data_IF_277540103446
#
_entry.id   IF_277540103446
#
_cell.length_a   1.000
_cell.length_b   1.000
_cell.length_c   1.000
_cell.angle_alpha   90.00
_cell.angle_beta   90.00
_cell.angle_gamma   90.00
#
_symmetry.space_group_name_H-M   'P 1'
#
loop_
_entity.id
_entity.type
_entity.pdbx_description
1 polymer ?
#
# COMPACT_ATOMS: atom_id res chain seq x y z
N UNK A 1 4.47 12.05 -10.95
CA UNK A 1 5.87 11.90 -11.64
C UNK A 1 6.75 11.78 -11.30
N UNK A 2 7.78 11.01 -12.00
CA UNK A 2 9.23 10.76 -11.22
C UNK A 2 10.23 11.15 -11.15
N UNK A 3 11.07 12.15 -10.46
CA UNK A 3 12.53 12.99 -10.58
C UNK A 3 13.59 11.84 -11.02
N UNK A 4 14.50 12.62 -11.63
CA UNK A 4 15.60 12.31 -11.85
C UNK A 4 16.42 12.48 -10.84
N UNK A 5 16.65 12.35 -9.68
CA UNK A 5 17.15 12.23 -8.63
C UNK A 5 16.87 10.66 -8.02
N UNK A 6 18.10 10.37 -7.57
CA UNK A 6 17.84 8.83 -6.98
C UNK A 6 17.22 9.32 -5.12
N UNK A 7 15.75 9.16 -5.10
CA UNK A 7 14.69 8.95 -3.99
C UNK A 7 15.62 8.07 -2.93
N UNK A 8 17.01 7.44 -2.98
CA UNK A 8 17.19 6.45 -2.17
C UNK A 8 18.98 6.71 -2.00
N UNK A 9 19.22 7.47 -0.54
CA UNK A 9 20.90 7.71 -0.40
C UNK A 9 21.59 6.29 0.03
N UNK A 10 21.02 4.94 -0.36
CA UNK A 10 21.55 3.74 0.22
C UNK A 10 20.98 2.75 -1.23
N UNK A 11 21.98 1.72 -1.33
CA UNK A 11 21.37 0.70 -1.80
C UNK A 11 20.33 -0.30 -1.30
N UNK A 12 19.62 -0.67 -1.55
CA UNK A 12 18.36 -1.20 -0.61
C UNK A 12 18.37 -2.95 -1.70
N UNK A 13 18.53 -4.25 -1.15
CA UNK A 13 18.05 -5.51 -2.23
C UNK A 13 16.88 -5.95 -1.99
N UNK A 14 16.38 -5.67 -2.99
CA UNK A 14 15.21 -6.34 -2.95
C UNK A 14 14.74 -7.51 -3.22
N UNK A 15 15.70 -8.23 -3.94
CA UNK A 15 16.17 -9.49 -4.22
C UNK A 15 17.16 -10.00 -4.11
N UNK A 16 17.63 -11.57 -2.82
CA UNK A 16 18.14 -12.19 -2.30
C UNK A 16 17.55 -12.02 -0.49
N UNK A 17 18.00 -12.77 0.27
CA UNK A 17 17.92 -13.23 1.39
C UNK A 17 17.64 -14.20 1.75
N UNK A 18 16.89 -15.18 2.90
CA UNK A 18 16.90 -16.70 3.10
C UNK A 18 15.24 -16.57 2.43
N UNK A 19 15.09 -17.81 2.59
CA UNK A 19 13.92 -19.21 2.16
C UNK A 19 12.46 -18.42 2.59
N UNK A 20 12.96 -17.88 3.72
CA UNK A 20 11.50 -17.31 4.32
C UNK A 20 11.41 -15.74 4.27
N UNK A 21 12.61 -15.21 3.76
CA UNK A 21 12.71 -13.87 2.69
C UNK A 21 11.61 -13.89 1.73
N UNK A 22 12.18 -14.95 0.82
CA UNK A 22 11.53 -15.36 -0.33
C UNK A 22 9.97 -16.10 -0.39
N UNK A 23 9.50 -16.77 0.57
CA UNK A 23 8.29 -17.02 0.78
C UNK A 23 7.32 -15.85 0.92
N UNK A 24 7.87 -15.22 1.89
CA UNK A 24 7.15 -13.95 2.47
C UNK A 24 6.79 -13.20 1.95
N UNK A 25 7.68 -13.01 0.29
CA UNK A 25 7.63 -12.17 -1.13
C UNK A 25 6.83 -12.71 -1.57
N UNK A 26 6.45 -14.01 -1.71
CA UNK A 26 5.42 -14.74 -2.80
C UNK A 26 4.38 -14.70 -2.43
N UNK A 27 3.82 -14.26 -0.98
CA UNK A 27 2.47 -14.69 -0.22
C UNK A 27 2.31 -13.40 -0.43
N UNK A 28 3.22 -12.19 -0.19
CA UNK A 28 2.80 -10.68 -0.81
C UNK A 28 1.84 -10.65 -2.51
N UNK A 29 3.62 -11.30 -2.97
CA UNK A 29 2.98 -10.88 -4.51
C UNK A 29 1.51 -11.58 -4.71
N UNK A 30 1.00 -13.14 -4.40
CA UNK A 30 -0.02 -13.85 -4.20
C UNK A 30 -1.25 -13.04 -3.59
N UNK A 31 -1.03 -12.07 -2.82
CA UNK A 31 -2.86 -11.08 -2.34
C UNK A 31 -2.42 -10.49 -3.16
N UNK A 32 -1.24 -9.50 -3.75
CA UNK A 32 -1.48 -8.25 -5.26
C UNK A 32 -2.12 -8.93 -5.97
N UNK A 33 -1.70 -9.99 -6.62
CA UNK A 33 -1.80 -10.63 -7.83
C UNK A 33 -3.85 -10.87 -7.70
N UNK A 34 -3.87 -11.72 -6.43
CA UNK A 34 -5.42 -11.90 -6.43
C UNK A 34 -6.56 -10.58 -6.57
N UNK A 35 -6.38 -9.59 -6.68
CA UNK A 35 -7.21 -8.04 -6.80
C UNK A 35 -7.37 -7.73 -8.21
N UNK A 36 -6.80 -7.52 -9.14
CA UNK A 36 -7.07 -7.28 -10.14
C UNK A 36 -7.97 -8.88 -11.14
N UNK A 37 -7.93 -9.95 -10.76
CA UNK A 37 -8.42 -11.34 -11.04
C UNK A 37 -9.68 -10.95 -10.81
N UNK A 38 -9.52 -11.21 -9.60
CA UNK A 38 -11.03 -10.98 -8.65
C UNK A 38 -12.09 -10.03 -9.12
N UNK A 39 -11.92 -8.94 -9.50
CA UNK A 39 -12.54 -7.75 -9.58
C UNK A 39 -13.28 -7.83 -11.13
N UNK A 40 -12.39 -8.07 -11.96
CA UNK A 40 -12.51 -8.33 -13.19
C UNK A 40 -13.24 -9.35 -13.59
N UNK A 41 -13.28 -10.42 -12.72
CA UNK A 41 -13.92 -11.75 -13.19
C UNK A 41 -15.54 -11.96 -12.35
N UNK A 42 -15.41 -10.55 -11.56
CA UNK A 42 -16.55 -10.34 -10.45
C UNK A 42 -16.70 -11.28 -9.29
N UNK A 43 -15.87 -11.75 -9.29
CA UNK A 43 -15.57 -12.33 -7.44
C UNK A 43 -15.74 -11.56 -6.20
N UNK A 44 -16.93 -11.17 -5.86
CA UNK A 44 -16.74 -10.09 -5.18
C UNK A 44 -16.68 -10.59 -3.68
N UNK A 45 -16.78 -12.06 -3.31
CA UNK A 45 -16.65 -12.20 -1.97
C UNK A 45 -15.24 -12.77 -2.21
N UNK A 46 -14.35 -13.19 -2.91
CA UNK A 46 -13.02 -13.20 -3.17
C UNK A 46 -12.06 -12.00 -2.85
N UNK A 47 -12.93 -11.03 -3.45
CA UNK A 47 -11.94 -9.60 -3.58
C UNK A 47 -11.98 -9.33 -2.01
N UNK A 48 -13.28 -9.26 -1.94
CA UNK A 48 -13.78 -8.94 0.04
C UNK A 48 -12.79 -9.36 0.98
N UNK A 49 -12.41 -10.75 0.57
CA UNK A 49 -11.56 -11.59 1.44
C UNK A 49 -10.43 -11.10 1.38
N UNK A 50 -9.63 -9.91 0.12
CA UNK A 50 -8.38 -10.01 0.43
C UNK A 50 -8.03 -8.49 1.70
N UNK A 51 -9.43 -8.26 2.15
CA UNK A 51 -9.12 -6.87 2.87
C UNK A 51 -9.44 -7.21 4.45
N UNK A 52 -9.27 -6.29 5.24
CA UNK A 52 -9.39 -5.64 6.63
C UNK A 52 -10.56 -5.03 6.52
N UNK A 53 -11.67 -5.24 7.40
CA UNK A 53 -12.84 -4.34 7.78
C UNK A 53 -12.48 -2.67 7.51
N UNK A 54 -11.65 -2.36 7.96
CA UNK A 54 -11.20 -0.96 8.20
C UNK A 54 -10.57 -0.77 6.92
N UNK A 55 -9.98 -1.04 5.93
CA UNK A 55 -9.19 -0.41 4.55
C UNK A 55 -9.87 0.80 4.04
N UNK A 56 -9.40 1.39 3.30
CA UNK A 56 -9.33 2.66 2.64
C UNK A 56 -8.47 2.42 1.27
N UNK A 57 -9.48 2.06 0.49
CA UNK A 57 -9.00 1.59 -1.15
C UNK A 57 -8.84 2.96 -1.54
N UNK A 58 -8.05 3.61 -2.16
CA UNK A 58 -7.81 4.66 -3.13
C UNK A 58 -7.76 4.56 -4.10
N UNK A 59 -7.92 5.05 -5.15
CA UNK A 59 -7.92 5.20 -6.22
C UNK A 59 -8.28 6.65 -6.96
N UNK A 60 -7.51 6.77 -8.25
CA UNK A 60 -6.55 8.06 -8.73
C UNK A 60 -8.66 8.81 -8.90
N UNK A 61 -9.99 7.97 -9.42
CA UNK A 61 -10.77 7.89 -9.88
C UNK A 61 -11.90 8.25 -9.29
N UNK A 62 -11.95 7.03 -8.09
CA UNK A 62 -12.89 7.07 -6.35
C UNK A 62 -12.43 7.72 -5.72
N UNK A 63 -11.18 8.63 -5.47
CA UNK A 63 -10.88 8.86 -3.81
C UNK A 63 -10.79 7.91 -3.13
N UNK A 64 -10.90 8.35 -2.05
CA UNK A 64 -10.64 7.19 -0.49
C UNK A 64 -11.94 6.54 -0.39
N UNK A 65 -12.03 5.48 -0.23
CA UNK A 65 -13.03 4.42 -0.22
C UNK A 65 -13.14 3.04 0.88
N UNK A 66 -14.03 3.03 1.90
CA UNK A 66 -14.35 1.73 2.05
C UNK A 66 -13.98 0.41 0.92
N UNK A 67 -13.57 -0.66 1.22
CA UNK A 67 -13.84 -1.77 0.28
C UNK A 67 -15.36 -2.27 -0.15
N UNK A 68 -16.28 -2.31 0.59
CA UNK A 68 -17.64 -2.40 0.16
C UNK A 68 -18.18 -1.14 -0.62
N UNK A 69 -18.28 0.05 -0.53
CA UNK A 69 -18.33 1.59 -1.22
C UNK A 69 -17.85 0.90 -2.66
N UNK A 70 -16.32 0.40 -2.65
CA UNK A 70 -15.53 0.20 -3.61
C UNK A 70 -16.16 -0.43 -4.52
N UNK A 71 -16.42 -1.87 -3.68
CA UNK A 71 -17.31 -3.00 -4.78
C UNK A 71 -18.24 -2.62 -5.12
N UNK A 72 -19.76 -1.87 -4.59
CA UNK A 72 -20.85 -1.21 -5.30
C UNK A 72 -20.53 -0.49 -6.25
N UNK A 73 -19.09 0.78 -6.84
CA UNK A 73 -18.80 1.45 -7.41
C UNK A 73 -18.63 0.29 -8.69
N UNK A 74 -17.83 -0.83 -8.36
CA UNK A 74 -17.40 -1.44 -9.35
C UNK A 74 -18.32 -2.08 -9.97
N UNK A 75 -19.57 -2.95 -9.37
CA UNK A 75 -20.86 -3.31 -9.86
C UNK A 75 -21.61 -2.02 -10.87
N UNK A 76 -21.44 -0.97 -10.21
CA UNK A 76 -21.97 -0.42 -11.33
C UNK A 76 -21.99 0.12 -12.33
N UNK A 77 -20.23 0.47 -12.05
CA UNK A 77 -19.71 0.09 -13.55
C UNK A 77 -19.55 -0.84 -14.22
N UNK A 78 -19.97 -2.14 -14.06
CA UNK A 78 -20.19 -3.06 -14.69
C UNK A 78 -21.40 -2.97 -15.30
N UNK A 79 -22.10 -2.97 -14.75
CA UNK A 79 -23.95 -2.78 -15.38
C UNK A 79 -23.84 -1.52 -16.18
N UNK A 80 -23.11 -0.63 -16.12
CA UNK A 80 -23.24 0.73 -17.25
C UNK A 80 -22.04 -0.04 -18.19
N UNK A 81 -21.95 -1.35 -18.34
CA UNK A 81 -20.84 -1.67 -18.96
C UNK A 81 -19.72 -1.23 -19.58
N UNK A 82 -18.36 -0.97 -18.04
CA UNK A 82 -17.57 -1.03 -18.04
C UNK A 82 -17.02 -2.06 -17.76
N UNK A 83 -16.27 -2.38 -18.65
CA UNK A 83 -15.48 -3.46 -18.98
C UNK A 83 -13.90 -3.29 -18.82
N UNK A 84 -13.40 -3.50 -17.80
CA UNK A 84 -11.84 -3.81 -17.46
C UNK A 84 -11.07 -5.13 -17.43
N UNK A 85 -9.57 -5.18 -18.05
CA UNK A 85 -8.80 -6.37 -18.02
C UNK A 85 -7.71 -5.85 -17.59
N UNK A 86 -7.59 -6.02 -16.66
CA UNK A 86 -5.94 -5.63 -15.63
C UNK A 86 -4.63 -6.68 -15.74
N UNK A 87 -3.72 -6.76 -16.63
CA UNK A 87 -2.73 -7.30 -17.27
C UNK A 87 -1.41 -7.40 -15.99
N UNK A 88 -1.76 -7.80 -15.08
CA UNK A 88 -0.16 -7.73 -14.11
C UNK A 88 1.10 -8.25 -14.47
N UNK A 89 1.54 -7.43 -14.35
CA UNK A 89 3.21 -7.52 -14.90
C UNK A 89 4.36 -8.41 -13.81
N UNK A 90 5.67 -7.50 -13.68
CA UNK A 90 6.28 -8.24 -12.94
C UNK A 90 5.95 -7.27 -10.77
N UNK A 91 6.00 -8.00 -10.30
CA UNK A 91 6.18 -7.48 -8.61
C UNK A 91 7.38 -7.72 -8.39
N UNK A 92 8.11 -6.67 -7.56
CA UNK A 92 8.82 -6.16 -6.69
C UNK A 92 8.14 -6.14 -5.06
N UNK A 93 8.35 -7.05 -4.52
CA UNK A 93 8.46 -6.96 -2.76
C UNK A 93 9.49 -6.31 -2.02
N UNK A 94 9.54 -4.96 -1.48
CA UNK A 94 10.57 -4.89 -0.68
C UNK A 94 9.67 -5.60 0.71
N UNK A 95 10.45 -6.20 1.56
CA UNK A 95 10.21 -6.93 3.19
C UNK A 95 11.22 -5.88 3.89
N UNK A 96 10.83 -5.61 4.88
CA UNK A 96 11.07 -4.39 5.98
C UNK A 96 10.97 -5.24 7.14
N UNK A 97 12.01 -5.17 7.45
CA UNK A 97 12.25 -6.77 9.25
C UNK A 97 11.53 -5.86 10.73
N UNK A 98 11.49 -4.25 9.87
CA UNK A 98 10.38 -3.59 11.95
C UNK A 98 9.04 -3.50 10.85
N UNK A 99 8.35 -3.97 10.19
CA UNK A 99 7.13 -3.68 9.62
C UNK A 99 6.03 -5.23 9.50
N UNK A 100 6.58 -6.41 9.52
CA UNK A 100 6.31 -7.67 9.76
C UNK A 100 5.22 -7.84 10.65
N UNK A 101 4.91 -7.02 11.78
CA UNK A 101 4.08 -6.69 12.56
C UNK A 101 3.13 -5.18 12.65
N UNK A 102 3.52 -4.57 12.23
CA UNK A 102 3.44 -2.91 12.27
C UNK A 102 2.01 -2.58 12.17
N UNK A 103 1.51 -3.11 10.94
CA UNK A 103 0.03 -2.75 10.37
C UNK A 103 -0.92 -3.69 11.55
N UNK A 104 -0.53 -4.78 11.88
CA UNK A 104 -1.32 -5.78 13.31
C UNK A 104 -1.29 -4.81 14.42
N UNK A 105 -0.03 -4.25 14.81
CA UNK A 105 0.46 -3.53 15.89
C UNK A 105 -0.30 -2.21 16.11
N UNK A 106 -0.40 -1.42 15.04
CA UNK A 106 -1.14 -0.15 14.86
C UNK A 106 -2.64 -0.34 15.17
N UNK A 107 -3.31 -1.41 14.44
CA UNK A 107 -4.45 -1.05 14.17
C UNK A 107 -5.10 -1.81 16.05
N UNK A 108 -4.36 -2.89 16.49
CA UNK A 108 -4.53 -2.76 18.13
C UNK A 108 -4.22 -2.49 19.37
N UNK A 109 -3.37 -1.12 18.89
CA UNK A 109 -3.72 -0.08 19.83
C UNK A 109 -4.03 1.13 20.09
N UNK A 110 -5.17 1.04 18.41
CA UNK A 110 -6.18 2.20 18.06
C UNK A 110 -5.88 3.54 17.73
N UNK A 111 -4.33 3.45 16.65
CA UNK A 111 -4.19 4.45 16.06
C UNK A 111 -5.17 4.87 15.05
N UNK A 112 -5.54 6.30 15.18
CA UNK A 112 -6.48 6.51 14.10
C UNK A 112 -5.15 6.87 12.86
N UNK A 113 -5.96 6.48 11.41
CA UNK A 113 -4.83 6.16 10.11
C UNK A 113 -5.11 7.85 9.62
N UNK A 114 -4.28 8.55 8.89
CA UNK A 114 -3.97 9.77 8.89
C UNK A 114 -4.19 10.00 7.27
N UNK A 115 -5.34 10.59 6.90
CA UNK A 115 -5.61 10.89 5.69
C UNK A 115 -4.96 11.78 5.04
N UNK A 116 -4.17 12.91 5.40
CA UNK A 116 -3.14 13.56 4.62
C UNK A 116 -1.71 13.25 4.57
N UNK A 117 -1.56 12.07 4.47
CA UNK A 117 -0.47 11.11 4.14
C UNK A 117 0.32 12.39 3.04
N UNK A 118 1.91 11.52 3.22
CA UNK A 118 2.90 12.45 2.09
C UNK A 118 2.72 11.63 0.52
N UNK A 119 2.42 12.62 -0.23
CA UNK A 119 1.70 12.21 -1.80
C UNK A 119 3.00 12.52 -2.54
N UNK A 120 3.19 12.06 -3.70
CA UNK A 120 4.57 12.07 -4.36
C UNK A 120 4.11 13.50 -4.92
N UNK A 121 3.19 14.23 -4.96
CA UNK A 121 2.59 15.97 -4.93
C UNK A 121 2.64 16.85 -4.06
N UNK A 122 3.15 16.12 -2.99
CA UNK A 122 3.45 17.13 -1.68
C UNK A 122 4.58 17.48 -1.09
N UNK A 123 4.71 18.27 -0.32
CA UNK A 123 6.27 18.90 0.44
C UNK A 123 6.60 17.61 1.29
N UNK A 124 5.91 16.89 1.87
CA UNK A 124 5.78 16.14 3.10
C UNK A 124 6.23 14.70 2.30
N UNK A 125 6.06 14.75 0.79
CA UNK A 125 7.10 13.62 -0.18
C UNK A 125 7.98 13.25 0.89
N UNK A 126 9.31 14.64 0.66
CA UNK A 126 10.76 14.28 1.16
C UNK A 126 11.18 14.40 2.39
N UNK A 127 10.23 14.85 3.35
CA UNK A 127 10.43 14.95 4.68
C UNK A 127 10.06 13.35 5.35
N UNK A 128 8.92 12.87 4.69
CA UNK A 128 8.94 11.29 4.69
C UNK A 128 10.02 10.02 4.36
N UNK A 129 10.66 10.42 3.42
CA UNK A 129 12.14 9.76 3.05
C UNK A 129 13.09 10.21 3.58
N UNK A 130 13.03 11.46 4.37
CA UNK A 130 14.46 11.58 5.37
C UNK A 130 14.38 11.12 6.79
N UNK A 131 12.60 11.43 6.91
CA UNK A 131 12.82 10.33 8.25
C UNK A 131 12.76 9.17 8.47
N UNK A 132 12.67 8.42 7.12
CA UNK A 132 13.03 7.22 7.33
C UNK A 132 14.40 6.39 6.90
N UNK A 133 15.21 7.61 6.59
CA UNK A 133 16.47 7.45 6.53
C UNK A 133 16.76 7.41 7.66
N UNK A 134 16.50 8.42 8.71
CA UNK A 134 16.65 8.80 10.06
C UNK A 134 16.40 7.80 10.86
N UNK A 135 15.63 7.55 10.98
CA UNK A 135 14.73 5.99 11.28
C UNK A 135 15.52 4.72 11.36
N UNK A 136 15.54 4.18 10.10
CA UNK A 136 16.83 3.09 9.36
C UNK A 136 18.33 3.53 10.44
N UNK A 137 18.51 4.24 10.29
CA UNK A 137 19.74 4.14 11.04
C UNK A 137 19.96 4.99 12.79
N UNK A 138 18.87 5.10 13.25
CA UNK A 138 18.65 5.37 14.67
C UNK A 138 17.46 4.59 15.80
N UNK A 139 16.90 4.11 14.60
CA UNK A 139 16.12 3.06 15.17
C UNK A 139 14.69 4.15 15.78
N UNK A 140 14.47 5.10 15.87
CA UNK A 140 14.20 6.79 16.25
C UNK A 140 13.91 7.72 15.46
N UNK A 141 12.91 8.25 14.87
CA UNK A 141 12.70 9.06 14.54
C UNK A 141 11.18 9.99 14.55
N UNK A 142 10.75 11.15 14.70
CA UNK A 142 9.77 11.80 14.81
C UNK A 142 8.72 11.72 14.12
N UNK A 143 7.91 10.77 13.75
CA UNK A 143 7.01 10.95 12.58
C UNK A 143 5.97 12.00 12.69
N UNK A 144 5.74 12.86 13.69
CA UNK A 144 4.54 13.77 14.04
C UNK A 144 4.73 15.08 13.41
N UNK A 145 5.34 15.78 12.21
CA UNK A 145 5.44 16.87 11.91
C UNK A 145 4.23 17.81 11.71
N UNK A 146 3.15 18.00 12.73
CA UNK A 146 1.96 18.42 12.47
C UNK A 146 2.13 19.99 13.05
N UNK A 147 2.24 21.09 12.73
CA UNK A 147 2.11 22.01 13.66
C UNK A 147 0.58 22.17 13.90
N UNK A 148 0.88 22.28 15.16
CA UNK A 148 -0.20 22.28 15.90
C UNK A 148 -1.30 23.88 15.68
N UNK A 149 -2.07 23.08 15.37
CA UNK A 149 -3.25 24.84 15.15
C UNK A 149 -3.04 26.01 15.87
#
# INVERSE_FOLDING_TARGET
MTSPQDPHTKVYSHINGGIGDLIDRLAVAELCKGWPMYRDASEWKNLRSLFFDDVTIWMTWSGPRSVDEFIGLSKEGKANSVFIMHCECRTLIELSPRYRFLRAAQARLGYKIDTQLPTASNELWGTMYAAMEEWLDVGKTDLFWEKSN
#
